data_IF_725732487075
#
_entry.id   IF_725732487075
#
_cell.length_a   1.000
_cell.length_b   1.000
_cell.length_c   1.000
_cell.angle_alpha   90.00
_cell.angle_beta   90.00
_cell.angle_gamma   90.00
#
_symmetry.space_group_name_H-M   'P 1'
#
loop_
_entity.id
_entity.type
_entity.pdbx_description
1 polymer ?
#
# COMPACT_ATOMS: atom_id res chain seq x y z
N UNK A 1 5.30 17.51 19.84
CA UNK A 1 6.34 18.66 20.88
C UNK A 1 8.30 18.88 20.02
N UNK A 2 8.71 19.52 20.33
CA UNK A 2 9.72 19.51 19.59
C UNK A 2 11.15 18.20 19.28
N UNK A 3 10.80 17.31 19.89
CA UNK A 3 11.51 16.18 19.61
C UNK A 3 11.37 15.86 18.30
N UNK A 4 10.33 15.93 17.88
CA UNK A 4 9.65 15.31 16.81
C UNK A 4 10.47 15.89 15.44
N UNK A 5 10.77 14.93 14.67
CA UNK A 5 11.92 15.49 13.60
C UNK A 5 11.21 14.90 11.82
N UNK A 6 10.14 14.09 12.18
CA UNK A 6 9.17 13.51 10.94
C UNK A 6 8.00 12.75 11.19
N UNK A 7 7.05 12.90 11.10
CA UNK A 7 6.23 12.70 10.34
C UNK A 7 5.82 11.34 9.42
N UNK A 8 5.70 10.18 9.26
CA UNK A 8 5.72 9.04 8.53
C UNK A 8 4.36 8.46 8.87
N UNK A 9 3.28 8.46 7.19
CA UNK A 9 2.25 7.76 7.46
C UNK A 9 1.86 7.25 6.04
N UNK A 10 0.93 6.38 6.30
CA UNK A 10 0.73 5.27 5.04
C UNK A 10 -0.61 6.24 4.58
N UNK A 11 -0.54 6.31 2.85
CA UNK A 11 -1.31 6.81 2.35
C UNK A 11 -2.76 5.89 2.22
N UNK A 12 -2.51 4.73 1.82
CA UNK A 12 -3.67 3.66 2.44
C UNK A 12 -3.69 2.70 3.00
N UNK A 13 -4.09 2.35 4.03
CA UNK A 13 -4.02 0.75 4.75
C UNK A 13 -4.07 -0.31 4.22
N UNK A 14 -2.52 -0.97 4.82
CA UNK A 14 -2.91 -2.60 3.70
C UNK A 14 -3.24 -3.23 4.34
N UNK A 15 -3.96 -2.73 5.46
CA UNK A 15 -4.95 -4.12 6.26
C UNK A 15 -6.29 -3.30 6.27
N UNK A 16 -6.80 -2.04 6.79
CA UNK A 16 -8.27 -1.54 6.56
C UNK A 16 -8.64 -0.99 5.12
N UNK A 17 -7.53 -0.91 4.54
CA UNK A 17 -8.14 -0.54 3.30
C UNK A 17 -8.58 1.00 3.08
N UNK A 18 -8.36 2.00 4.39
CA UNK A 18 -8.90 2.57 4.46
C UNK A 18 -7.44 4.12 3.81
N UNK A 19 -8.51 4.41 3.40
CA UNK A 19 -7.67 5.67 2.41
C UNK A 19 -7.57 7.44 3.50
N UNK A 20 -5.95 7.64 4.28
CA UNK A 20 -5.95 8.54 4.84
C UNK A 20 -5.60 9.83 4.42
N UNK A 21 -6.21 11.03 5.64
CA UNK A 21 -6.45 12.39 4.71
C UNK A 21 -4.62 12.91 5.18
N UNK A 22 -4.14 12.37 4.21
CA UNK A 22 -2.77 13.14 4.06
C UNK A 22 -2.40 14.06 3.39
N UNK A 23 -2.97 14.71 3.11
CA UNK A 23 -2.54 16.68 2.76
C UNK A 23 -3.41 17.72 4.08
N UNK A 24 -3.96 16.93 4.85
CA UNK A 24 -4.28 17.46 5.91
C UNK A 24 -3.84 17.18 6.92
N UNK A 25 -2.73 16.23 7.18
CA UNK A 25 -1.62 15.19 7.67
C UNK A 25 -0.42 16.54 7.88
N UNK A 26 -0.51 16.96 6.47
CA UNK A 26 0.77 16.96 6.12
C UNK A 26 0.97 18.93 6.30
N UNK A 27 -0.35 19.29 6.17
CA UNK A 27 -0.53 20.81 6.44
C UNK A 27 -0.41 21.27 8.02
N UNK A 28 -0.63 20.10 8.77
CA UNK A 28 -0.75 20.42 10.14
C UNK A 28 0.91 20.07 10.43
N UNK A 29 1.23 19.31 10.23
CA UNK A 29 2.92 19.12 10.22
C UNK A 29 4.12 19.85 9.83
N UNK A 30 3.41 20.74 8.14
CA UNK A 30 4.19 22.00 8.18
C UNK A 30 3.83 23.34 9.17
N UNK A 31 2.45 23.47 9.74
CA UNK A 31 2.48 24.57 10.60
C UNK A 31 3.72 24.52 11.67
N UNK A 32 4.08 23.03 11.98
CA UNK A 32 5.39 23.14 13.13
C UNK A 32 6.85 23.16 12.34
N UNK A 33 6.84 23.56 11.06
CA UNK A 33 8.00 23.12 10.59
C UNK A 33 8.60 21.61 10.56
N UNK A 34 7.59 20.47 10.64
CA UNK A 34 8.51 18.92 10.59
C UNK A 34 7.45 18.31 9.46
N UNK A 35 8.73 17.73 8.92
CA UNK A 35 8.49 17.15 7.45
C UNK A 35 7.80 15.86 7.01
N UNK A 36 7.26 15.38 6.12
CA UNK A 36 6.23 14.54 5.90
C UNK A 36 7.05 13.00 5.10
N UNK A 37 6.91 12.13 5.46
CA UNK A 37 7.05 11.14 4.31
C UNK A 37 5.66 10.42 4.71
N UNK A 38 4.91 10.10 3.29
CA UNK A 38 4.08 9.44 3.03
C UNK A 38 4.44 7.86 2.18
N UNK A 39 4.41 6.67 3.10
CA UNK A 39 4.14 5.76 2.09
C UNK A 39 2.87 5.55 1.30
N UNK A 40 3.44 5.51 0.32
CA UNK A 40 2.95 5.42 -0.70
C UNK A 40 2.48 3.94 -1.46
N UNK A 41 2.99 3.03 -1.09
CA UNK A 41 3.27 1.42 -1.31
C UNK A 41 1.59 0.99 -1.74
N UNK A 42 0.41 1.59 -1.01
CA UNK A 42 -1.06 1.27 -1.52
C UNK A 42 -1.53 2.62 -2.42
N UNK A 43 -1.00 3.46 -2.30
CA UNK A 43 -1.50 5.05 -2.67
C UNK A 43 -1.42 4.55 -4.15
N UNK A 44 -0.07 4.57 -4.62
CA UNK A 44 0.64 4.54 -5.80
C UNK A 44 -0.79 3.92 -6.81
N UNK A 45 -1.11 2.91 -6.43
CA UNK A 45 -1.79 1.75 -7.18
C UNK A 45 -3.08 1.89 -7.30
N UNK A 46 -3.79 3.13 -5.89
CA UNK A 46 -5.37 3.15 -5.91
C UNK A 46 -5.74 4.39 -6.31
N UNK A 47 -4.73 5.56 -5.84
CA UNK A 47 -4.98 6.80 -6.16
C UNK A 47 -4.08 7.61 -6.82
N UNK A 48 -5.01 8.93 -7.30
CA UNK A 48 -4.53 9.68 -8.27
C UNK A 48 -2.94 10.47 -7.04
N UNK A 49 -1.68 10.41 -7.78
CA UNK A 49 -0.49 11.23 -6.93
C UNK A 49 0.03 11.87 -7.48
N UNK A 50 -0.10 12.93 -7.27
CA UNK A 50 0.55 14.28 -7.28
C UNK A 50 1.26 14.70 -6.17
N UNK A 51 2.95 14.45 -6.64
CA UNK A 51 3.69 14.93 -4.79
C UNK A 51 3.81 16.36 -4.65
N UNK A 52 3.25 17.19 -5.49
CA UNK A 52 3.59 18.56 -5.80
C UNK A 52 2.32 19.57 -5.34
N UNK A 53 0.62 18.68 -5.71
CA UNK A 53 -0.36 19.14 -5.02
C UNK A 53 -0.78 18.25 -3.95
N UNK A 54 0.20 17.44 -3.46
CA UNK A 54 -0.27 17.08 -1.92
C UNK A 54 0.76 17.77 -1.03
N UNK A 55 1.75 18.09 -1.63
CA UNK A 55 2.53 19.03 -0.69
C UNK A 55 3.59 18.44 0.31
N UNK A 56 3.87 17.08 -0.03
CA UNK A 56 4.39 15.88 0.92
C UNK A 56 6.10 16.59 0.26
N UNK A 57 6.70 15.72 2.13
CA UNK A 57 8.65 16.30 1.51
C UNK A 57 8.87 15.01 1.10
N UNK A 58 8.35 13.66 1.20
CA UNK A 58 9.04 12.48 0.59
C UNK A 58 7.63 11.72 0.47
N UNK A 59 7.88 11.05 -0.57
CA UNK A 59 6.60 10.02 -0.98
C UNK A 59 7.92 8.69 -1.27
N UNK A 60 6.97 7.44 -1.24
CA UNK A 60 7.87 5.95 -1.46
C UNK A 60 7.03 4.95 -1.34
N UNK A 61 6.98 4.25 -2.42
CA UNK A 61 6.73 2.88 -2.86
C UNK A 61 7.41 1.69 -3.63
N UNK A 62 7.15 0.67 -3.72
CA UNK A 62 7.33 -0.45 -4.39
C UNK A 62 7.15 -0.84 -5.62
N UNK A 63 7.97 -1.06 -6.54
CA UNK A 63 7.80 -1.17 -7.86
C UNK A 63 6.75 -2.82 -7.93
N UNK A 64 7.12 -3.83 -7.20
CA UNK A 64 5.98 -5.24 -7.43
C UNK A 64 4.67 -4.85 -7.40
N UNK A 65 3.89 -3.45 -6.85
CA UNK A 65 2.61 -3.36 -5.94
C UNK A 65 2.48 -2.44 -7.19
N UNK A 66 3.02 -2.04 -8.26
CA UNK A 66 2.04 -1.21 -9.19
C UNK A 66 2.41 -1.83 -10.61
N UNK A 67 2.79 -3.62 -10.61
CA UNK A 67 2.77 -4.37 -11.72
C UNK A 67 4.30 -4.29 -12.31
N UNK A 68 5.32 -3.70 -11.57
CA UNK A 68 6.87 -3.78 -11.94
C UNK A 68 7.53 -4.99 -11.20
N UNK A 69 8.85 -4.88 -11.70
CA UNK A 69 9.92 -6.48 -11.00
C UNK A 69 9.55 -5.69 -9.58
N UNK A 70 9.79 -6.87 -9.05
CA UNK A 70 10.68 -7.68 -7.54
C UNK A 70 11.69 -6.68 -7.63
N UNK A 71 12.24 -6.31 -6.44
CA UNK A 71 13.34 -5.56 -5.85
C UNK A 71 13.90 -4.15 -6.48
N UNK A 72 12.79 -3.40 -7.14
CA UNK A 72 12.60 -1.91 -7.49
C UNK A 72 11.55 -1.37 -6.57
N UNK A 73 12.34 0.19 -6.24
CA UNK A 73 11.00 0.95 -5.40
C UNK A 73 11.69 2.34 -5.72
N UNK A 74 10.87 3.61 -5.29
CA UNK A 74 11.15 4.79 -5.64
C UNK A 74 10.65 5.83 -4.25
N UNK A 75 12.20 6.62 -3.90
CA UNK A 75 11.70 7.56 -3.23
C UNK A 75 11.88 9.08 -4.17
N UNK A 76 10.77 9.77 -3.68
CA UNK A 76 10.74 10.68 -3.98
C UNK A 76 11.01 11.62 -2.61
N UNK A 77 11.56 12.81 -3.25
CA UNK A 77 12.00 13.59 -2.28
C UNK A 77 12.14 15.32 -2.89
N UNK A 78 11.79 16.04 -1.55
CA UNK A 78 12.54 17.58 -2.17
C UNK A 78 13.68 17.55 -2.01
N UNK A 79 14.12 18.45 -3.08
CA UNK A 79 15.71 18.45 -3.38
C UNK A 79 16.35 19.07 -2.30
N UNK A 80 16.20 20.04 -1.51
CA UNK A 80 16.61 20.80 -0.52
C UNK A 80 16.55 19.68 0.77
N UNK A 81 16.18 18.98 0.67
CA UNK A 81 16.16 17.88 2.21
C UNK A 81 16.53 17.06 1.41
N UNK A 82 17.00 15.96 0.42
CA UNK A 82 17.73 15.56 0.08
C UNK A 82 19.00 15.98 0.12
N UNK A 83 19.51 17.07 -0.60
CA UNK A 83 20.95 17.41 -0.46
C UNK A 83 21.52 17.63 0.75
N UNK A 84 20.78 17.76 1.67
CA UNK A 84 20.75 18.11 3.32
C UNK A 84 21.25 16.53 4.03
N UNK A 85 20.47 15.52 3.21
CA UNK A 85 20.46 14.22 3.84
C UNK A 85 22.16 13.68 3.64
N UNK A 86 22.91 12.90 4.66
CA UNK A 86 24.44 12.15 4.49
C UNK A 86 23.68 11.24 3.21
N UNK A 87 24.41 10.21 2.36
CA UNK A 87 24.21 8.89 1.58
C UNK A 87 23.39 8.25 2.89
N UNK A 88 23.02 7.18 2.03
CA UNK A 88 22.18 5.86 2.77
C UNK A 88 23.47 5.02 3.22
N UNK A 89 24.17 5.30 2.03
CA UNK A 89 25.51 3.62 1.53
C UNK A 89 26.12 4.05 0.73
N UNK A 90 27.66 3.77 0.93
CA UNK A 90 28.82 4.12 0.12
C UNK A 90 28.67 2.96 -0.52
N UNK A 91 29.27 2.97 -2.12
CA UNK A 91 29.59 1.97 -3.20
C UNK A 91 29.53 2.57 -4.26
N UNK A 92 30.17 2.16 -5.50
CA UNK A 92 30.18 2.93 -7.06
C UNK A 92 29.40 3.93 -7.20
N UNK A 93 29.39 4.17 -8.27
CA UNK A 93 28.86 5.55 -8.96
C UNK A 93 28.28 7.13 -8.09
N UNK A 94 28.01 6.92 -7.08
CA UNK A 94 27.76 7.88 -5.65
C UNK A 94 28.38 8.33 -5.10
N UNK A 95 29.88 7.91 -5.48
CA UNK A 95 31.40 9.50 -5.12
C UNK A 95 31.44 9.98 -6.45
N UNK A 96 31.92 11.24 -5.77
CA UNK A 96 32.97 12.49 -6.37
C UNK A 96 34.31 12.01 -6.63
N UNK A 97 34.54 11.64 -5.46
CA UNK A 97 35.91 12.37 -5.27
C UNK A 97 36.42 10.93 -3.63
N UNK A 98 37.47 9.94 -3.82
CA UNK A 98 37.52 9.52 -2.83
C UNK A 98 39.18 9.99 -2.01
N UNK A 99 39.12 9.83 -0.92
CA UNK A 99 40.66 10.39 -0.01
C UNK A 99 40.94 9.76 1.15
N UNK A 100 41.70 9.27 1.22
CA UNK A 100 42.06 9.00 2.84
C UNK A 100 41.79 10.25 4.07
N UNK A 101 41.35 11.79 3.53
CA UNK A 101 41.18 12.61 4.54
C UNK A 101 39.63 13.07 4.24
N UNK A 102 39.19 12.44 3.03
CA UNK A 102 38.30 12.77 2.62
C UNK A 102 36.93 12.41 1.32
N UNK A 103 35.73 11.82 1.43
CA UNK A 103 34.95 11.33 -0.04
C UNK A 103 34.19 12.66 0.03
N UNK A 104 34.24 13.03 -0.98
CA UNK A 104 32.74 13.43 -1.75
C UNK A 104 31.65 12.70 -2.45
N UNK A 105 30.44 13.37 -2.68
CA UNK A 105 29.45 12.28 -3.34
C UNK A 105 29.15 12.98 -4.29
N UNK A 106 28.59 12.25 -5.39
CA UNK A 106 27.85 12.85 -6.81
C UNK A 106 26.55 13.74 -6.27
N UNK A 107 26.04 14.21 -7.38
CA UNK A 107 25.20 15.17 -7.39
C UNK A 107 24.25 13.93 -7.50
N UNK A 108 22.51 14.60 -7.06
CA UNK A 108 21.21 13.56 -7.05
C UNK A 108 20.93 13.16 -8.75
N UNK A 109 20.13 12.71 -8.75
CA UNK A 109 19.86 11.84 -7.47
C UNK A 109 20.79 10.80 -7.30
N UNK A 110 21.74 10.56 -8.17
CA UNK A 110 23.02 9.72 -7.88
C UNK A 110 23.48 9.62 -6.51
N UNK A 111 23.60 10.44 -5.57
CA UNK A 111 23.85 10.62 -4.18
C UNK A 111 23.69 9.05 -3.53
N UNK A 112 22.10 9.15 -4.01
CA UNK A 112 21.50 7.88 -2.89
C UNK A 112 21.10 6.44 -4.07
N UNK A 113 22.26 6.21 -4.74
CA UNK A 113 22.12 5.13 -5.18
C UNK A 113 23.59 4.64 -5.90
N UNK A 114 23.82 3.66 -4.83
CA UNK A 114 25.27 2.70 -4.49
C UNK A 114 25.31 1.86 -5.28
N UNK A 115 26.24 1.80 -5.99
CA UNK A 115 26.56 0.50 -7.04
C UNK A 115 25.99 0.24 -8.05
N UNK A 116 26.23 -0.69 -9.04
CA UNK A 116 25.19 -1.00 -10.15
C UNK A 116 23.46 -1.33 -9.63
N UNK A 117 23.24 -0.49 -10.65
CA UNK A 117 21.87 -0.65 -10.23
C UNK A 117 20.86 -1.41 -10.78
N UNK A 118 19.52 -2.00 -9.68
CA UNK A 118 18.86 -3.21 -10.77
C UNK A 118 18.35 -3.06 -12.23
N UNK A 119 19.02 -2.39 -12.79
CA UNK A 119 18.50 -1.73 -14.39
C UNK A 119 17.46 -2.36 -15.15
N UNK A 120 17.64 -3.72 -15.11
CA UNK A 120 16.74 -5.10 -15.86
C UNK A 120 15.24 -4.53 -14.96
N UNK A 121 14.92 -4.20 -13.49
CA UNK A 121 13.94 -4.39 -13.12
C UNK A 121 13.42 -2.87 -12.50
N UNK A 122 14.08 -1.97 -13.09
CA UNK A 122 14.07 -0.80 -13.17
C UNK A 122 13.38 -0.11 -14.63
N UNK A 123 14.08 -1.32 -15.76
CA UNK A 123 12.98 -1.06 -17.27
C UNK A 123 11.81 -1.38 -17.32
N UNK A 124 10.87 -2.27 -15.99
CA UNK A 124 10.15 -2.86 -16.03
C UNK A 124 8.82 -1.43 -15.24
N UNK A 125 9.83 -0.46 -14.61
CA UNK A 125 8.57 0.45 -14.02
C UNK A 125 8.01 1.54 -14.75
N UNK A 126 8.78 2.04 -16.10
CA UNK A 126 7.86 2.48 -17.37
C UNK A 126 6.34 1.82 -17.71
N UNK A 127 6.51 0.49 -18.26
CA UNK A 127 5.58 0.10 -18.77
C UNK A 127 4.27 -0.24 -17.27
N UNK A 128 4.67 -0.52 -16.62
CA UNK A 128 3.74 -0.12 -14.92
C UNK A 128 3.62 0.56 -14.94
N UNK A 129 4.00 1.87 -14.79
CA UNK A 129 3.48 2.94 -14.60
C UNK A 129 2.67 3.17 -15.62
N UNK A 130 2.32 3.54 -17.09
CA UNK A 130 1.76 3.76 -17.70
C UNK A 130 0.34 2.76 -18.36
N UNK A 131 0.93 1.60 -17.60
CA UNK A 131 -0.38 0.40 -17.48
C UNK A 131 -0.96 1.44 -16.24
N UNK A 132 -0.78 1.11 -15.19
CA UNK A 132 -1.29 1.97 -13.69
C UNK A 132 -2.20 3.42 -14.34
N UNK A 133 -1.65 4.07 -14.93
CA UNK A 133 -2.17 5.29 -15.32
C UNK A 133 -3.60 5.10 -16.66
N UNK A 134 -3.08 4.24 -17.48
CA UNK A 134 -4.41 3.70 -18.02
C UNK A 134 -5.86 3.18 -17.21
N UNK A 135 -5.04 2.46 -16.46
CA UNK A 135 -6.47 1.96 -15.51
C UNK A 135 -7.01 2.69 -15.01
N UNK A 136 -6.72 3.91 -15.14
CA UNK A 136 -6.95 4.93 -13.98
C UNK A 136 -7.94 6.37 -14.86
N UNK A 137 -7.43 6.43 -16.37
CA UNK A 137 -8.01 7.39 -17.50
C UNK A 137 -9.03 7.59 -17.88
N UNK A 138 -10.07 8.07 -18.60
CA UNK A 138 -10.78 7.45 -19.48
C UNK A 138 -12.00 7.02 -19.45
N UNK A 139 -12.45 6.55 -20.35
CA UNK A 139 -13.41 5.40 -19.81
C UNK A 139 -12.98 3.95 -19.36
N UNK A 140 -11.72 3.46 -19.65
CA UNK A 140 -11.46 2.45 -18.87
C UNK A 140 -11.48 2.91 -17.31
N UNK A 141 -10.98 3.96 -16.47
CA UNK A 141 -10.64 4.44 -15.28
C UNK A 141 -12.12 4.50 -14.95
N UNK A 142 -12.88 5.25 -15.29
CA UNK A 142 -14.32 5.17 -14.90
C UNK A 142 -15.00 3.83 -14.68
N UNK A 143 -14.88 3.28 -16.07
CA UNK A 143 -15.61 2.01 -15.38
C UNK A 143 -14.49 0.86 -14.54
N UNK A 144 -13.53 1.30 -13.97
CA UNK A 144 -12.87 0.64 -13.02
C UNK A 144 -13.18 0.63 -11.70
N UNK A 145 -13.18 2.35 -11.55
CA UNK A 145 -13.82 3.05 -10.79
C UNK A 145 -15.38 2.28 -10.03
N UNK A 146 -16.18 2.19 -11.18
CA UNK A 146 -17.50 1.90 -11.19
C UNK A 146 -17.58 0.77 -10.31
N UNK A 147 -16.81 -0.23 -10.95
CA UNK A 147 -16.90 -1.60 -10.30
C UNK A 147 -16.50 -1.67 -8.95
N UNK A 148 -15.35 -1.14 -8.88
CA UNK A 148 -14.57 -1.11 -7.54
C UNK A 148 -16.01 -0.36 -6.43
N UNK A 149 -16.34 0.61 -6.82
CA UNK A 149 -17.49 0.91 -5.63
C UNK A 149 -19.04 0.05 -6.04
N UNK A 150 -19.43 -1.00 -6.85
CA UNK A 150 -20.14 -1.92 -6.46
C UNK A 150 -19.70 -2.88 -5.65
N UNK A 151 -18.42 -3.74 -5.45
CA UNK A 151 -17.70 -4.53 -5.07
C UNK A 151 -17.44 -4.12 -3.45
N UNK A 152 -17.05 -2.84 -2.91
CA UNK A 152 -17.15 -2.19 -2.28
C UNK A 152 -18.51 -2.22 -1.72
N UNK A 153 -19.15 -2.19 -2.37
CA UNK A 153 -20.68 -1.97 -1.45
C UNK A 153 -21.47 -3.07 -1.34
N UNK A 154 -21.18 -4.43 -2.05
CA UNK A 154 -21.59 -5.62 -1.81
C UNK A 154 -20.62 -6.06 -0.96
N UNK A 155 -19.20 -6.26 -1.21
CA UNK A 155 -18.75 -6.97 0.11
C UNK A 155 -18.89 -6.83 1.59
N UNK A 156 -18.76 -5.42 1.26
CA UNK A 156 -19.12 -4.55 2.99
C UNK A 156 -20.73 -5.13 3.60
N UNK A 157 -21.65 -5.20 2.79
CA UNK A 157 -23.16 -5.10 2.94
C UNK A 157 -23.17 -7.01 3.32
N UNK A 158 -22.52 -7.84 2.43
CA UNK A 158 -22.62 -9.38 2.53
C UNK A 158 -21.17 -9.75 3.74
N UNK A 159 -20.66 -9.00 4.02
CA UNK A 159 -19.96 -9.76 5.24
C UNK A 159 -20.73 -9.32 6.19
N UNK A 160 -20.85 -8.31 6.61
CA UNK A 160 -22.18 -7.81 7.82
C UNK A 160 -23.15 -8.51 8.02
N UNK A 161 -23.74 -9.25 7.09
CA UNK A 161 -24.95 -10.37 7.12
C UNK A 161 -24.39 -11.65 7.85
N UNK A 162 -23.02 -12.38 7.92
CA UNK A 162 -22.44 -13.28 8.27
C UNK A 162 -22.51 -13.12 9.62
N UNK A 163 -23.03 -14.20 10.15
CA UNK A 163 -23.14 -14.54 11.72
C UNK A 163 -21.63 -14.11 12.29
N UNK A 164 -21.26 -13.90 13.10
CA UNK A 164 -19.87 -13.93 14.00
C UNK A 164 -19.02 -12.86 12.79
N UNK A 165 -18.98 -12.57 12.10
CA UNK A 165 -18.30 -11.19 11.29
C UNK A 165 -17.86 -10.15 12.21
N UNK A 166 -16.62 -10.26 12.28
CA UNK A 166 -16.34 -8.74 12.78
C UNK A 166 -15.18 -8.40 11.21
N UNK A 167 -15.82 -7.06 10.57
CA UNK A 167 -15.00 -6.62 9.77
C UNK A 167 -14.52 -4.81 10.12
N UNK A 168 -13.41 -5.09 9.57
CA UNK A 168 -12.39 -4.03 10.36
C UNK A 168 -11.89 -2.85 9.23
N UNK A 169 -11.93 -1.82 9.67
CA UNK A 169 -11.77 -0.29 8.41
C UNK A 169 -13.21 -0.17 7.68
N UNK A 170 -14.13 -0.08 8.65
CA UNK A 170 -15.61 0.38 7.66
C UNK A 170 -15.94 1.80 7.51
N UNK A 171 -14.77 2.38 7.60
CA UNK A 171 -14.93 4.12 7.21
C UNK A 171 -15.57 4.14 5.66
N UNK A 172 -16.03 5.14 5.07
CA UNK A 172 -16.97 5.33 3.88
C UNK A 172 -15.47 5.45 2.91
N UNK A 173 -14.43 5.87 3.00
CA UNK A 173 -13.24 6.48 2.46
C UNK A 173 -11.88 5.32 1.98
N UNK A 174 -12.33 3.88 1.51
CA UNK A 174 -11.55 2.77 1.41
C UNK A 174 -11.57 2.52 0.09
N UNK A 175 -10.44 2.18 -0.39
CA UNK A 175 -10.26 0.73 -1.57
C UNK A 175 -10.51 -0.42 -1.38
N UNK A 176 -10.99 -1.15 -2.47
CA UNK A 176 -11.77 -2.65 -1.92
C UNK A 176 -10.85 -3.64 -1.76
N UNK A 177 -10.78 -3.44 -0.28
CA UNK A 177 -9.96 -4.28 0.73
C UNK A 177 -10.37 -4.33 1.94
N UNK A 178 -10.36 -5.69 2.32
CA UNK A 178 -11.67 -6.08 3.39
C UNK A 178 -11.28 -7.34 4.48
N UNK A 179 -10.71 -6.66 5.66
CA UNK A 179 -9.86 -7.55 6.62
C UNK A 179 -11.15 -7.79 7.51
N UNK A 180 -11.37 -9.38 8.04
CA UNK A 180 -12.26 -9.47 8.76
C UNK A 180 -11.65 -10.85 9.70
N UNK A 181 -12.66 -11.20 10.82
CA UNK A 181 -12.55 -12.64 11.68
C UNK A 181 -13.74 -12.85 11.35
N UNK A 182 -13.95 -14.18 12.11
CA UNK A 182 -15.25 -14.93 12.00
C UNK A 182 -15.22 -15.81 13.18
N UNK A 183 -16.53 -15.63 14.16
CA UNK A 183 -16.38 -16.12 15.46
C UNK A 183 -16.08 -17.91 15.33
N UNK A 184 -15.43 -18.26 15.95
CA UNK A 184 -15.22 -19.95 16.22
C UNK A 184 -14.46 -20.25 14.67
N UNK A 185 -14.16 -19.37 14.08
CA UNK A 185 -13.23 -19.74 12.66
C UNK A 185 -11.94 -19.28 12.90
N UNK A 186 -10.77 -20.20 12.80
CA UNK A 186 -9.55 -19.59 12.65
C UNK A 186 -9.10 -19.04 11.45
N UNK A 187 -8.27 -17.66 11.04
CA UNK A 187 -8.41 -17.21 9.97
C UNK A 187 -7.37 -18.12 8.78
N UNK A 188 -6.16 -19.39 9.37
CA UNK A 188 -5.71 -20.31 8.78
C UNK A 188 -6.49 -20.85 7.78
N UNK A 189 -7.28 -22.01 8.89
CA UNK A 189 -8.65 -23.08 8.25
C UNK A 189 -9.27 -22.36 7.26
N UNK A 190 -9.83 -20.91 7.42
CA UNK A 190 -11.13 -20.30 6.81
C UNK A 190 -9.81 -20.28 5.37
N UNK A 191 -8.73 -20.19 5.36
CA UNK A 191 -7.85 -19.39 4.08
C UNK A 191 -7.21 -21.09 3.43
N UNK A 192 -6.91 -22.11 3.66
CA UNK A 192 -7.22 -23.18 3.54
C UNK A 192 -8.59 -23.85 2.88
N UNK A 193 -9.51 -23.74 2.89
CA UNK A 193 -10.86 -23.90 2.39
C UNK A 193 -11.46 -23.48 1.17
N UNK A 194 -10.65 -21.65 1.77
CA UNK A 194 -11.26 -21.00 0.33
C UNK A 194 -10.22 -21.36 -1.17
N UNK A 195 -8.92 -21.75 -0.70
CA UNK A 195 -7.83 -21.75 -1.74
C UNK A 195 -8.12 -23.18 -1.80
N UNK A 196 -8.57 -24.09 -1.41
CA UNK A 196 -9.30 -25.51 -2.24
C UNK A 196 -10.44 -25.13 -2.95
N UNK A 197 -11.27 -24.18 -2.88
CA UNK A 197 -12.35 -23.47 -3.98
C UNK A 197 -11.57 -22.38 -4.50
N UNK A 198 -10.47 -22.22 -4.99
CA UNK A 198 -10.18 -21.44 -5.89
C UNK A 198 -10.00 -20.00 -5.43
N UNK A 199 -9.96 -19.62 -4.35
CA UNK A 199 -10.15 -18.25 -3.89
C UNK A 199 -9.07 -18.13 -3.21
N UNK A 200 -7.88 -17.02 -3.76
CA UNK A 200 -6.75 -16.86 -2.92
C UNK A 200 -7.28 -15.61 -1.70
N UNK A 201 -6.82 -15.94 -0.65
CA UNK A 201 -6.89 -14.61 0.40
C UNK A 201 -5.39 -14.60 1.46
N UNK A 202 -5.39 -13.53 1.93
CA UNK A 202 -4.33 -13.53 2.78
C UNK A 202 -4.34 -13.87 4.47
N UNK A 203 -4.10 -14.38 5.17
CA UNK A 203 -4.30 -14.42 6.49
C UNK A 203 -2.77 -13.96 7.49
N UNK A 204 -3.28 -13.26 8.46
CA UNK A 204 -2.17 -13.30 9.56
C UNK A 204 -1.90 -11.78 10.11
N UNK A 205 -0.76 -11.23 10.78
CA UNK A 205 -0.85 -9.82 11.00
C UNK A 205 -0.41 -8.47 9.82
N UNK A 206 -0.70 -9.01 8.60
CA UNK A 206 -0.12 -8.11 7.30
C UNK A 206 0.47 -6.86 7.52
N UNK A 207 1.59 -7.72 8.53
CA UNK A 207 2.68 -6.60 8.62
C UNK A 207 2.91 -5.65 9.59
N UNK A 208 1.88 -5.87 9.96
CA UNK A 208 1.19 -5.07 10.96
C UNK A 208 0.91 -5.35 12.83
N UNK A 209 1.61 -5.79 13.23
CA UNK A 209 1.31 -6.45 14.79
C UNK A 209 0.61 -5.77 15.40
N UNK A 210 1.03 -3.88 15.78
CA UNK A 210 0.41 -3.02 16.40
C UNK A 210 -1.29 -2.74 16.36
N UNK A 211 -1.54 -2.99 15.17
CA UNK A 211 -2.69 -2.65 14.84
C UNK A 211 -3.51 -4.35 15.05
N UNK A 212 -2.97 -5.46 14.95
CA UNK A 212 -3.60 -6.22 15.47
C UNK A 212 -3.50 -6.28 17.12
N UNK A 213 -2.59 -6.01 17.46
CA UNK A 213 -2.91 -5.76 19.31
C UNK A 213 -4.08 -4.45 19.48
N UNK A 214 -4.11 -3.27 18.71
CA UNK A 214 -5.19 -2.29 19.27
C UNK A 214 -6.44 -2.71 18.96
N UNK A 215 -6.66 -4.38 17.99
CA UNK A 215 -7.74 -4.95 17.88
C UNK A 215 -8.58 -5.90 18.28
N UNK A 216 -7.29 -6.11 19.50
CA UNK A 216 -7.59 -7.32 20.39
C UNK A 216 -7.35 -8.63 19.76
N UNK A 217 -6.99 -8.68 19.14
CA UNK A 217 -6.85 -10.30 17.49
C UNK A 217 -5.37 -10.15 17.01
N UNK A 218 -4.90 -11.78 16.87
CA UNK A 218 -3.39 -12.20 16.76
C UNK A 218 -3.51 -12.37 15.21
N UNK A 219 -4.63 -12.14 14.14
CA UNK A 219 -4.79 -12.41 12.82
C UNK A 219 -5.95 -12.11 12.33
N UNK A 220 -6.00 -11.58 10.93
CA UNK A 220 -7.07 -11.47 10.18
C UNK A 220 -7.23 -12.49 8.56
N UNK A 221 -8.35 -12.56 8.31
CA UNK A 221 -8.61 -12.99 6.64
C UNK A 221 -8.72 -11.24 6.28
N UNK A 222 -7.74 -11.32 5.17
CA UNK A 222 -7.69 -9.85 4.22
C UNK A 222 -8.08 -11.10 2.88
N UNK A 223 -9.33 -9.90 2.30
CA UNK A 223 -9.60 -10.32 0.82
C UNK A 223 -9.37 -9.02 0.17
N UNK A 224 -8.62 -9.01 -1.13
CA UNK A 224 -8.42 -8.00 -1.48
C UNK A 224 -8.56 -7.63 -3.14
N UNK A 225 -9.02 -7.18 -3.93
CA UNK A 225 -9.66 -6.58 -5.03
C UNK A 225 -8.81 -5.42 -6.24
N UNK A 226 -8.66 -6.33 -7.12
CA UNK A 226 -7.85 -5.26 -7.60
C UNK A 226 -8.85 -4.89 -9.24
N UNK A 227 -8.48 -3.99 -10.10
CA UNK A 227 -9.24 -3.22 -10.97
C UNK A 227 -9.57 -4.26 -12.04
N UNK A 228 -8.97 -5.77 -12.09
CA UNK A 228 -9.40 -6.87 -12.97
C UNK A 228 -10.20 -7.87 -12.40
N UNK A 229 -10.24 -7.35 -11.35
CA UNK A 229 -11.59 -8.59 -10.47
C UNK A 229 -13.24 -7.85 -10.75
N UNK A 230 -14.05 -8.33 -10.74
CA UNK A 230 -15.54 -8.27 -11.09
C UNK A 230 -16.32 -8.40 -9.76
N UNK A 231 -17.39 -7.80 -9.70
CA UNK A 231 -18.56 -8.19 -9.28
C UNK A 231 -18.94 -10.03 -8.60
N UNK A 232 -18.95 -10.09 -9.97
CA UNK A 232 -19.43 -11.89 -9.89
C UNK A 232 -18.36 -12.82 -9.23
N UNK A 233 -16.85 -12.16 -9.08
CA UNK A 233 -15.98 -12.61 -8.16
C UNK A 233 -16.24 -12.47 -6.61
N UNK A 234 -16.45 -11.62 -6.40
CA UNK A 234 -16.78 -11.36 -5.00
C UNK A 234 -18.42 -11.59 -4.82
N UNK A 235 -19.60 -11.75 -5.27
CA UNK A 235 -20.37 -13.15 -5.17
C UNK A 235 -19.68 -14.65 -4.71
N UNK A 236 -19.04 -14.78 -6.06
CA UNK A 236 -18.24 -16.09 -5.31
C UNK A 236 -17.67 -16.50 -4.59
N UNK A 237 -16.02 -15.19 -3.94
CA UNK A 237 -15.75 -15.09 -2.83
C UNK A 237 -17.36 -15.70 -1.51
N UNK A 238 -18.04 -14.50 -1.29
CA UNK A 238 -19.06 -14.85 -0.46
C UNK A 238 -19.84 -16.03 0.05
N UNK A 239 -20.16 -16.72 -1.68
CA UNK A 239 -20.38 -18.32 -1.40
C UNK A 239 -19.53 -18.87 -0.80
N UNK A 240 -18.23 -18.64 -1.00
CA UNK A 240 -17.02 -20.15 -1.43
C UNK A 240 -16.84 -19.78 0.53
N UNK A 241 -16.77 -18.17 1.19
CA UNK A 241 -17.01 -18.29 2.48
C UNK A 241 -17.98 -18.30 3.27
N UNK A 242 -19.33 -18.61 2.84
CA UNK A 242 -20.56 -19.10 3.68
C UNK A 242 -20.12 -20.50 3.69
N UNK A 243 -19.85 -20.84 2.59
CA UNK A 243 -19.37 -22.76 3.02
C UNK A 243 -18.22 -22.89 3.50
N UNK A 244 -17.23 -22.17 3.48
CA UNK A 244 -16.52 -22.38 4.25
C UNK A 244 -16.39 -22.44 5.87
N UNK A 245 -17.85 -21.22 6.42
CA UNK A 245 -17.72 -21.20 7.53
C UNK A 245 -18.45 -22.37 8.40
N UNK A 246 -19.67 -22.91 7.19
CA UNK A 246 -20.40 -23.99 7.90
C UNK A 246 -19.72 -25.39 7.73
N UNK A 247 -18.80 -25.68 7.48
CA UNK A 247 -17.49 -26.50 7.14
C UNK A 247 -16.66 -26.57 8.64
N UNK A 248 -16.65 -24.81 8.98
CA UNK A 248 -15.63 -25.12 10.29
C UNK A 248 -16.68 -25.01 11.69
N UNK A 249 -17.47 -24.75 11.71
CA UNK A 249 -18.65 -24.56 12.72
C UNK A 249 -19.53 -26.23 12.84
#
# INVERSE_FOLDING_TARGET
DSRVKIVAVEHISNVLGLINPVKEIIQQAHKLNIPVLVDGAQGIVHADVDVQEMDCDFYVFSGHKIYAATGTGILYGRRELLEAMPPYMGGGDMVDTVSFAKTTYAELPLKFEAGTPHFIGQATLKPALEFAKWLKEGEIGKAVKEEEEKIIEYMTNALAQIEGCTLYGTAENKIPLFSFNIEGCFPSDLAQLLDKMGVAVRTGFMCCEPLMTRFGVTSMVRASFLPYNTLQEAEYFIKCLNRAVNMLR
#
